data_IF_402774640783
#
_entry.id   IF_402774640783
#
_cell.length_a   1.000
_cell.length_b   1.000
_cell.length_c   1.000
_cell.angle_alpha   90.00
_cell.angle_beta   90.00
_cell.angle_gamma   90.00
#
_symmetry.space_group_name_H-M   'P 1'
#
loop_
_entity.id
_entity.type
_entity.pdbx_description
1 polymer ?
#
# COMPACT_ATOMS: atom_id res chain seq x y z
N UNK A 1 17.63 -9.62 -5.69
CA UNK A 1 16.36 -9.60 -4.59
C UNK A 1 15.68 -9.07 -3.58
N UNK A 2 16.84 -9.37 -2.62
CA UNK A 2 16.96 -8.87 -0.67
C UNK A 2 16.62 -7.68 -0.71
N UNK A 3 18.03 -6.86 -1.35
CA UNK A 3 17.64 -5.15 -1.05
C UNK A 3 16.53 -4.43 -1.40
N UNK A 4 15.68 -4.92 -2.09
CA UNK A 4 13.91 -4.62 -1.94
C UNK A 4 13.33 -4.48 -1.17
N UNK A 5 13.08 -5.76 -0.60
CA UNK A 5 12.12 -5.83 0.28
C UNK A 5 12.65 -5.23 1.44
N UNK A 6 13.90 -5.28 1.66
CA UNK A 6 14.59 -4.45 2.67
C UNK A 6 14.16 -2.69 3.13
N UNK A 7 14.31 -2.52 1.60
CA UNK A 7 13.82 -1.15 1.51
C UNK A 7 12.34 -0.63 2.03
N UNK A 8 11.79 -1.88 1.13
CA UNK A 8 10.26 -1.56 1.40
C UNK A 8 9.67 -2.12 3.16
N UNK A 9 10.16 -2.79 4.16
CA UNK A 9 10.02 -3.16 4.87
C UNK A 9 10.77 -1.96 6.03
N UNK A 10 11.93 -1.46 5.31
CA UNK A 10 12.44 0.45 6.45
C UNK A 10 10.58 1.05 5.94
N UNK A 11 10.74 1.58 5.19
CA UNK A 11 9.61 2.20 4.57
C UNK A 11 8.70 2.15 5.45
N UNK A 12 8.20 1.04 5.37
CA UNK A 12 7.35 0.65 5.99
C UNK A 12 6.73 1.03 7.30
N UNK A 13 7.93 0.44 8.40
CA UNK A 13 8.30 0.73 9.64
C UNK A 13 8.57 2.20 9.80
N UNK A 14 8.88 2.76 9.06
CA UNK A 14 8.87 4.12 9.05
C UNK A 14 7.83 5.00 9.63
N UNK A 15 6.85 4.95 8.28
CA UNK A 15 5.53 4.56 8.58
C UNK A 15 4.47 4.76 9.08
N UNK A 16 4.67 2.96 9.70
CA UNK A 16 4.31 2.56 11.32
C UNK A 16 4.88 3.75 12.47
N UNK A 17 5.82 4.22 12.99
CA UNK A 17 6.00 4.96 13.94
C UNK A 17 5.75 6.26 13.23
N UNK A 18 5.91 6.85 12.27
CA UNK A 18 5.03 8.15 11.53
C UNK A 18 3.20 8.39 12.29
N UNK A 19 2.75 7.06 12.12
CA UNK A 19 1.20 7.18 12.10
C UNK A 19 0.91 7.14 14.16
N UNK A 20 1.70 6.45 14.66
CA UNK A 20 1.89 6.51 16.11
C UNK A 20 2.05 7.95 17.11
N UNK A 21 2.97 8.43 16.15
CA UNK A 21 2.85 9.68 16.69
C UNK A 21 1.90 10.63 16.32
N UNK A 22 1.19 10.53 15.15
CA UNK A 22 0.07 11.81 14.87
C UNK A 22 -0.75 11.30 15.56
N UNK A 23 -1.17 9.59 16.01
CA UNK A 23 -2.21 9.30 16.78
C UNK A 23 -2.10 9.74 18.54
N UNK A 24 -0.51 10.11 18.45
CA UNK A 24 -0.67 10.20 19.72
C UNK A 24 -0.93 12.00 20.25
N UNK A 25 -0.70 12.39 19.16
CA UNK A 25 -0.83 13.80 19.03
C UNK A 25 -2.51 14.23 18.80
N UNK A 26 -2.89 13.86 17.94
CA UNK A 26 -4.66 13.44 18.00
C UNK A 26 -5.09 13.11 19.29
N UNK A 27 -4.53 12.31 19.75
CA UNK A 27 -5.34 11.89 21.24
C UNK A 27 -5.42 12.92 22.27
N UNK A 28 -3.89 13.74 21.95
CA UNK A 28 -3.40 15.22 22.85
C UNK A 28 -4.42 16.16 23.03
N UNK A 29 -4.93 16.38 21.46
CA UNK A 29 -5.64 17.18 20.78
C UNK A 29 -6.98 16.97 21.67
N UNK A 30 -7.78 15.80 21.31
CA UNK A 30 -8.90 15.70 21.70
C UNK A 30 -8.96 15.57 23.21
N UNK A 31 -8.13 15.31 23.86
CA UNK A 31 -7.87 15.35 25.07
C UNK A 31 -7.94 16.78 25.82
N UNK A 32 -7.58 17.86 25.19
CA UNK A 32 -7.58 19.01 25.63
C UNK A 32 -9.20 20.00 25.10
N UNK A 33 -10.15 18.77 24.42
CA UNK A 33 -10.69 19.84 24.14
C UNK A 33 -12.15 18.81 23.69
N UNK A 34 -12.61 18.05 24.37
CA UNK A 34 -13.64 16.66 23.81
C UNK A 34 -14.72 16.94 23.34
N UNK A 35 -15.26 18.67 22.76
CA UNK A 35 -16.24 18.87 22.27
C UNK A 35 -15.74 18.77 20.55
N UNK A 36 -14.45 18.86 20.39
CA UNK A 36 -13.95 19.13 19.26
C UNK A 36 -13.27 17.71 18.64
N UNK A 37 -14.05 16.78 17.60
CA UNK A 37 -13.22 15.48 17.53
C UNK A 37 -13.23 15.63 16.12
N UNK A 38 -14.13 16.40 15.19
CA UNK A 38 -13.91 16.13 14.09
C UNK A 38 -12.40 17.00 13.23
N UNK A 39 -12.06 18.00 13.89
CA UNK A 39 -10.90 18.45 13.17
C UNK A 39 -10.02 18.16 13.40
N UNK A 40 -9.22 17.82 14.84
CA UNK A 40 -8.10 16.71 15.17
C UNK A 40 -8.18 15.28 14.15
N UNK A 41 -9.57 14.66 13.79
CA UNK A 41 -9.38 13.55 13.18
C UNK A 41 -9.07 13.92 11.92
N UNK A 42 -9.59 14.79 11.03
CA UNK A 42 -9.66 15.24 9.62
C UNK A 42 -8.06 15.53 9.90
N UNK A 43 -7.29 16.34 10.50
CA UNK A 43 -5.96 16.35 10.20
C UNK A 43 -4.94 15.58 10.86
N UNK A 44 -5.27 14.93 11.00
CA UNK A 44 -4.66 13.30 11.44
C UNK A 44 -4.54 12.59 10.33
N UNK A 45 -5.57 12.40 9.59
CA UNK A 45 -5.79 11.58 8.25
C UNK A 45 -5.54 12.34 7.03
N UNK A 46 -5.53 13.50 6.90
CA UNK A 46 -4.92 14.48 5.90
C UNK A 46 -3.31 14.11 6.23
N UNK A 47 -2.60 14.11 7.13
CA UNK A 47 -1.40 14.28 7.75
C UNK A 47 -1.03 12.79 7.17
N UNK A 48 -1.18 11.91 7.77
CA UNK A 48 -1.29 10.30 7.21
C UNK A 48 -1.12 10.13 5.68
N UNK A 49 -2.35 10.27 5.02
CA UNK A 49 -2.33 10.53 3.75
C UNK A 49 -1.40 10.69 2.81
N UNK A 50 -0.73 12.32 3.15
CA UNK A 50 0.37 13.22 2.37
C UNK A 50 1.63 12.31 2.79
N UNK A 51 1.78 12.02 3.65
CA UNK A 51 3.15 10.88 3.76
C UNK A 51 2.97 9.58 3.57
N UNK A 52 1.62 8.74 3.44
CA UNK A 52 1.48 7.62 2.90
C UNK A 52 2.12 7.91 1.24
N UNK A 53 1.86 8.80 0.49
CA UNK A 53 1.72 8.97 -1.22
C UNK A 53 3.37 9.39 -1.10
N UNK A 54 3.56 9.93 -0.03
CA UNK A 54 5.01 10.69 0.19
C UNK A 54 6.21 9.56 -0.01
N UNK A 55 5.63 8.75 0.34
CA UNK A 55 6.53 7.14 1.01
C UNK A 55 6.09 6.12 -0.37
N UNK A 56 5.13 6.31 -0.67
CA UNK A 56 4.40 4.99 -1.86
C UNK A 56 5.51 5.72 -3.52
N UNK A 57 5.14 7.08 -3.39
CA UNK A 57 6.33 7.16 -4.76
C UNK A 57 7.85 6.78 -4.55
N UNK A 58 8.35 7.16 -3.16
CA UNK A 58 9.75 6.46 -3.15
C UNK A 58 10.07 4.92 -3.35
N UNK A 59 8.73 4.20 -2.65
CA UNK A 59 8.39 2.40 -3.28
C UNK A 59 8.88 2.28 -4.27
N UNK A 60 8.03 3.30 -5.07
CA UNK A 60 7.45 2.75 -6.36
C UNK A 60 8.42 2.70 -7.50
N UNK A 61 9.42 4.57 -6.84
CA UNK A 61 10.34 4.78 -8.00
C UNK A 61 11.83 3.76 -7.72
N UNK A 62 11.86 2.94 -6.62
CA UNK A 62 13.00 2.21 -6.34
C UNK A 62 12.32 0.91 -7.11
N UNK A 63 11.56 0.22 -7.21
CA UNK A 63 10.97 -0.77 -8.06
C UNK A 63 11.12 -0.25 -9.37
N UNK A 64 11.00 0.59 -9.66
CA UNK A 64 10.71 1.53 -11.14
C UNK A 64 11.97 1.09 -11.64
N UNK A 65 12.82 1.67 -11.14
CA UNK A 65 14.28 2.04 -11.96
C UNK A 65 15.12 0.23 -10.88
N UNK A 66 14.73 -0.43 -10.33
CA UNK A 66 15.04 -1.98 -9.82
C UNK A 66 15.03 -2.77 -11.55
N UNK A 67 13.48 -2.04 -12.13
CA UNK A 67 12.97 -2.90 -13.27
C UNK A 67 13.08 -2.31 -14.91
N UNK A 68 14.53 -1.10 -14.28
CA UNK A 68 15.22 -0.71 -15.61
C UNK A 68 14.46 1.01 -16.11
N UNK A 69 13.22 0.94 -14.95
CA UNK A 69 12.84 2.72 -14.96
C UNK A 69 13.84 3.45 -14.68
N UNK A 70 13.50 5.12 -15.03
CA UNK A 70 14.22 5.92 -14.47
C UNK A 70 13.32 6.26 -13.61
N UNK A 71 12.35 7.38 -13.62
CA UNK A 71 11.77 7.70 -12.12
C UNK A 71 10.09 7.81 -12.89
N UNK A 72 9.23 7.51 -12.09
CA UNK A 72 7.95 7.69 -11.76
C UNK A 72 7.64 9.60 -11.53
N UNK A 73 6.15 9.63 -12.02
CA UNK A 73 5.73 11.18 -11.65
C UNK A 73 5.10 10.85 -10.61
N UNK A 74 4.87 11.77 -9.83
CA UNK A 74 3.35 11.95 -8.92
C UNK A 74 2.19 11.94 -9.00
N UNK A 75 1.63 12.09 -10.56
CA UNK A 75 0.57 12.12 -11.13
C UNK A 75 0.41 10.71 -11.41
N UNK A 76 1.26 9.67 -11.75
CA UNK A 76 1.14 8.29 -12.52
C UNK A 76 0.63 7.54 -11.03
N UNK A 77 1.20 7.96 -9.70
CA UNK A 77 0.99 7.42 -8.39
C UNK A 77 -0.94 7.69 -7.92
N UNK A 78 -0.94 9.20 -8.25
CA UNK A 78 -2.15 9.34 -7.91
C UNK A 78 -3.49 8.96 -9.38
N UNK A 79 -2.92 8.60 -10.31
CA UNK A 79 -3.74 8.12 -11.09
C UNK A 79 -4.23 7.02 -10.57
N UNK A 80 -3.32 5.98 -10.22
CA UNK A 80 -3.01 4.30 -10.10
C UNK A 80 -3.42 4.34 -8.62
N UNK A 81 -4.16 4.93 -7.38
CA UNK A 81 -4.44 5.15 -6.34
C UNK A 81 -5.86 5.66 -6.73
N UNK A 82 -6.47 5.83 -7.81
CA UNK A 82 -7.68 6.74 -7.63
C UNK A 82 -8.76 5.75 -8.46
N UNK A 83 -7.64 4.58 -9.14
CA UNK A 83 -8.66 3.35 -9.82
C UNK A 83 -8.28 2.20 -9.62
N UNK A 84 -7.22 2.02 -8.74
CA UNK A 84 -7.30 0.90 -7.60
C UNK A 84 -7.63 0.59 -6.82
N UNK A 85 -8.05 -0.86 -6.72
CA UNK A 85 -8.67 -1.63 -5.66
C UNK A 85 -7.96 -2.38 -4.77
N UNK A 86 -8.50 -2.69 -3.42
CA UNK A 86 -7.73 -3.31 -2.65
C UNK A 86 -8.27 -4.75 -2.73
N UNK A 87 -7.97 -5.82 -1.91
CA UNK A 87 -8.26 -7.11 -1.62
C UNK A 87 -9.60 -6.76 -1.03
N UNK A 88 -9.73 -6.13 -0.68
CA UNK A 88 -11.30 -5.36 -0.11
C UNK A 88 -12.12 -4.60 -0.75
N UNK A 89 -12.20 -4.33 -1.85
CA UNK A 89 -12.80 -3.52 -2.89
C UNK A 89 -12.98 -2.20 -2.85
N UNK A 90 -11.82 -1.69 -1.76
CA UNK A 90 -12.04 -0.12 -1.68
C UNK A 90 -10.88 0.31 -2.67
N UNK A 91 -11.16 1.97 -3.09
CA UNK A 91 -10.00 2.43 -3.82
C UNK A 91 -9.57 3.48 -2.47
N UNK A 92 -8.03 3.70 -2.44
CA UNK A 92 -7.25 4.29 -1.61
C UNK A 92 -8.04 5.84 -1.34
N UNK A 93 -8.80 6.43 -1.83
CA UNK A 93 -9.35 7.27 -1.23
C UNK A 93 -10.49 7.15 -0.56
N UNK A 94 -11.48 6.61 -0.97
CA UNK A 94 -12.05 6.23 -0.25
C UNK A 94 -12.08 5.32 0.95
N UNK A 95 -11.25 4.24 1.36
CA UNK A 95 -10.44 3.86 2.05
C UNK A 95 -9.98 4.49 3.02
N UNK A 96 -9.37 5.60 3.00
CA UNK A 96 -9.01 6.74 4.05
C UNK A 96 -10.05 7.66 4.54
N UNK A 97 -10.99 7.76 3.80
CA UNK A 97 -12.45 8.99 4.42
C UNK A 97 -13.24 7.48 4.98
N UNK A 98 -13.67 6.50 4.77
CA UNK A 98 -14.32 5.66 5.50
C UNK A 98 -13.43 4.76 6.86
N UNK A 99 -12.24 5.04 6.93
CA UNK A 99 -11.78 5.07 8.36
C UNK A 99 -11.36 6.59 8.98
N UNK A 100 -11.14 7.40 8.58
CA UNK A 100 -11.35 9.02 9.13
C UNK A 100 -13.17 8.18 9.98
N UNK A 101 -14.04 8.84 9.46
CA UNK A 101 -15.26 8.26 10.01
C UNK A 101 -15.65 7.20 10.85
N UNK A 102 -15.19 5.64 10.91
CA UNK A 102 -15.14 4.95 11.37
C UNK A 102 -14.66 4.95 13.07
N UNK A 103 -13.35 5.95 12.71
CA UNK A 103 -12.67 6.72 14.11
C UNK A 103 -13.36 8.01 14.66
N UNK A 104 -13.52 9.13 14.10
CA UNK A 104 -14.39 10.18 14.83
C UNK A 104 -15.53 9.32 14.97
N UNK A 105 -16.49 8.65 14.44
CA UNK A 105 -17.39 8.09 15.12
C UNK A 105 -17.20 7.17 16.29
N UNK A 106 -16.34 5.99 16.31
CA UNK A 106 -16.58 5.55 17.26
C UNK A 106 -15.70 6.47 18.68
N UNK A 107 -14.97 7.73 18.33
CA UNK A 107 -15.10 8.40 19.29
C UNK A 107 -15.74 9.38 20.16
N UNK A 108 -16.81 9.66 19.16
CA UNK A 108 -17.90 10.71 19.74
C UNK A 108 -18.93 9.81 19.82
N UNK A 109 -19.29 8.31 20.10
CA UNK A 109 -20.00 7.56 20.74
C UNK A 109 -19.19 7.21 21.66
N UNK A 110 -18.47 7.51 22.43
CA UNK A 110 -18.03 7.53 23.73
C UNK A 110 -17.28 6.09 24.33
N UNK A 111 -16.58 5.66 23.12
CA UNK A 111 -15.92 4.55 23.02
C UNK A 111 -14.26 5.30 23.58
N UNK A 112 -13.28 4.15 24.74
CA UNK A 112 -12.82 5.15 25.32
C UNK A 112 -11.34 4.56 24.03
N UNK A 113 -10.94 7.09 23.77
CA UNK A 113 -10.14 7.09 23.24
C UNK A 113 -8.57 6.22 22.60
N UNK A 114 -8.27 5.86 23.81
CA UNK A 114 -7.35 5.26 23.44
C UNK A 114 -7.14 3.09 22.60
N UNK A 115 -8.25 3.16 22.67
CA UNK A 115 -8.87 1.78 22.12
C UNK A 115 -9.31 2.02 21.12
N UNK A 116 -10.10 3.09 20.46
CA UNK A 116 -10.60 3.78 19.30
C UNK A 116 -9.51 4.05 18.90
N UNK A 117 -8.41 4.81 18.92
CA UNK A 117 -7.08 5.04 18.22
C UNK A 117 -6.18 3.87 17.80
N UNK A 118 -6.29 2.78 18.89
CA UNK A 118 -5.34 1.36 18.82
C UNK A 118 -5.86 0.62 17.61
N UNK A 119 -7.29 0.76 17.93
CA UNK A 119 -8.09 -0.05 16.42
C UNK A 119 -8.19 0.32 15.43
N UNK A 120 -7.87 1.95 15.20
CA UNK A 120 -7.93 2.53 13.85
C UNK A 120 -6.59 2.71 13.46
N UNK A 121 -5.29 2.92 14.29
CA UNK A 121 -4.16 2.51 13.72
C UNK A 121 -4.23 0.94 13.38
N UNK A 122 -4.57 0.73 13.43
CA UNK A 122 -4.17 -1.03 13.41
C UNK A 122 -4.83 -1.48 11.39
N UNK A 123 -6.23 -0.40 11.38
CA UNK A 123 -6.75 -0.71 10.46
C UNK A 123 -6.31 -0.22 8.98
N UNK A 124 -6.00 1.04 9.56
CA UNK A 124 -4.81 1.79 8.45
C UNK A 124 -3.74 1.15 8.44
N UNK A 125 -2.97 0.83 8.99
CA UNK A 125 -1.68 0.31 8.58
C UNK A 125 -1.67 -0.93 8.57
N UNK A 126 -2.98 -1.56 7.97
CA UNK A 126 -2.80 -3.01 7.46
C UNK A 126 -3.41 -2.32 5.96
N UNK A 127 -4.56 -1.61 5.68
CA UNK A 127 -4.17 -1.25 4.56
C UNK A 127 -3.30 -0.53 3.63
N UNK A 128 -2.15 0.12 4.68
CA UNK A 128 -1.16 0.66 4.13
C UNK A 128 -0.05 -0.41 3.56
N UNK A 129 -0.24 -1.39 3.97
CA UNK A 129 0.29 -2.83 3.52
C UNK A 129 -0.20 -2.79 2.49
N UNK A 130 -0.82 -3.37 2.02
CA UNK A 130 -1.70 -3.77 1.26
C UNK A 130 -1.42 -2.86 -0.10
N UNK A 131 -1.43 -1.62 0.14
CA UNK A 131 -1.62 -0.52 -1.12
C UNK A 131 0.17 -0.44 -1.49
N UNK A 132 1.19 -0.62 -0.39
CA UNK A 132 2.73 -0.39 -0.88
C UNK A 132 2.33 -2.11 -2.06
N UNK A 133 2.55 -3.17 -2.03
CA UNK A 133 2.27 -4.34 -2.42
C UNK A 133 1.74 -3.63 -3.95
N UNK A 134 0.48 -3.36 -4.07
CA UNK A 134 -0.10 -2.82 -5.36
C UNK A 134 0.90 -1.95 -6.33
N UNK A 135 1.35 -0.86 -5.35
CA UNK A 135 2.06 -0.22 -5.80
C UNK A 135 3.87 -0.28 -6.33
N UNK A 136 3.68 -1.19 -5.77
CA UNK A 136 4.96 -1.56 -6.21
C UNK A 136 5.11 -2.72 -7.48
N UNK A 137 3.73 -3.92 -7.15
CA UNK A 137 3.67 -4.54 -8.71
C UNK A 137 3.53 -3.59 -9.69
N UNK A 138 2.50 -2.57 -9.73
CA UNK A 138 2.38 -1.42 -10.28
C UNK A 138 3.13 -0.83 -11.12
N UNK A 139 4.19 -0.03 -10.25
CA UNK A 139 5.42 -0.08 -10.76
C UNK A 139 6.66 -1.06 -11.33
N UNK A 140 6.24 -2.18 -11.60
CA UNK A 140 7.28 -3.04 -11.76
C UNK A 140 6.69 -2.90 -13.51
N UNK A 141 5.44 -3.43 -13.47
CA UNK A 141 4.59 -3.83 -15.13
C UNK A 141 4.60 -2.50 -15.45
N UNK A 142 4.93 -1.37 -15.08
CA UNK A 142 4.69 0.35 -15.96
C UNK A 142 6.39 0.03 -15.85
N UNK A 143 7.18 -0.36 -15.48
CA UNK A 143 8.57 -0.39 -16.20
C UNK A 143 8.77 -1.47 -17.18
N UNK A 144 8.37 -2.61 -17.12
CA UNK A 144 8.40 -3.78 -17.84
C UNK A 144 7.67 -3.04 -19.40
N UNK A 145 6.55 -2.27 -19.36
CA UNK A 145 5.73 -1.66 -20.25
C UNK A 145 6.53 -0.86 -21.17
N UNK A 146 7.32 0.41 -20.53
CA UNK A 146 7.80 1.65 -20.98
C UNK A 146 9.05 1.06 -21.69
N UNK A 147 9.45 -0.64 -21.01
CA UNK A 147 10.99 -1.03 -21.87
C UNK A 147 9.87 -1.82 -23.26
N UNK A 148 9.17 -1.95 -23.31
CA UNK A 148 8.21 -2.67 -24.45
C UNK A 148 8.10 -4.13 -24.64
N UNK A 149 8.29 -4.75 -22.91
CA UNK A 149 7.99 -5.71 -23.05
C UNK A 149 6.68 -6.44 -22.96
N UNK A 150 6.09 -7.87 -23.40
CA UNK A 150 4.81 -7.56 -24.28
C UNK A 150 4.27 -9.00 -23.06
N UNK A 151 4.78 -10.11 -22.80
CA UNK A 151 4.77 -10.59 -21.58
C UNK A 151 5.43 -10.66 -20.42
N UNK A 152 5.06 -10.72 -19.21
CA UNK A 152 5.79 -11.60 -18.02
C UNK A 152 5.46 -12.47 -17.39
N UNK A 153 5.99 -12.79 -16.69
CA UNK A 153 5.97 -14.34 -15.81
C UNK A 153 5.95 -14.29 -14.18
N UNK A 154 4.59 -14.79 -14.09
CA UNK A 154 4.23 -14.81 -12.26
C UNK A 154 5.87 -16.04 -11.83
N UNK A 155 6.51 -15.28 -10.36
CA UNK A 155 6.86 -16.15 -10.07
C UNK A 155 6.83 -15.80 -8.63
N UNK A 156 6.87 -17.58 -8.23
CA UNK A 156 6.58 -17.81 -6.77
C UNK A 156 8.01 -18.14 -5.93
N UNK A 157 7.79 -18.00 -4.49
CA UNK A 157 8.88 -17.72 -3.60
C UNK A 157 9.64 -19.55 -3.62
N UNK A 158 8.81 -20.44 -4.03
CA UNK A 158 9.03 -21.53 -4.42
C UNK A 158 9.34 -22.17 -2.62
N UNK A 159 8.66 -21.77 -1.72
CA UNK A 159 8.81 -22.57 -0.32
C UNK A 159 7.58 -23.09 0.11
N UNK A 160 7.13 -23.82 1.11
CA UNK A 160 5.78 -24.27 1.60
C UNK A 160 5.04 -23.09 2.23
N UNK A 161 5.70 -21.81 2.50
CA UNK A 161 4.24 -20.74 2.67
C UNK A 161 3.85 -20.28 1.43
N UNK A 162 3.84 -20.66 0.30
CA UNK A 162 3.48 -20.67 -1.25
C UNK A 162 1.86 -20.89 -0.97
N UNK A 163 0.97 -19.83 -1.54
CA UNK A 163 -0.30 -20.62 -0.92
C UNK A 163 -0.86 -21.14 -2.25
N UNK A 164 -2.06 -21.99 -2.34
CA UNK A 164 -2.71 -22.84 -3.54
C UNK A 164 -2.94 -21.81 -4.82
N UNK A 165 -3.58 -20.76 -4.40
CA UNK A 165 -3.36 -19.47 -5.68
C UNK A 165 -2.67 -19.30 -6.04
N UNK A 166 -1.46 -19.18 -5.72
CA UNK A 166 0.07 -18.25 -6.46
C UNK A 166 1.14 -19.72 -6.61
N UNK A 167 0.24 -20.95 -6.33
CA UNK A 167 1.92 -22.49 -6.45
C UNK A 167 0.66 -22.43 -8.11
N UNK A 168 -0.57 -22.30 -8.49
CA UNK A 168 -1.27 -22.56 -9.63
C UNK A 168 -0.81 -21.50 -10.81
N UNK A 169 -0.40 -20.44 -10.44
CA UNK A 169 0.46 -19.12 -11.46
C UNK A 169 1.80 -19.31 -11.52
N UNK A 170 2.00 -20.25 -10.47
CA UNK A 170 3.82 -20.21 -10.97
C UNK A 170 4.29 -20.50 -12.53
N UNK A 171 5.65 -20.22 -12.76
CA UNK A 171 5.44 -19.82 -14.02
C UNK A 171 4.55 -19.67 -15.58
N UNK A 172 3.68 -19.58 -15.42
CA UNK A 172 2.32 -19.18 -15.57
C UNK A 172 2.67 -17.48 -16.42
N UNK A 173 2.64 -17.46 -17.73
CA UNK A 173 3.01 -16.33 -18.65
C UNK A 173 2.12 -15.23 -19.10
N UNK A 174 2.00 -14.56 -18.74
CA UNK A 174 0.74 -12.98 -18.89
C UNK A 174 1.10 -12.12 -19.78
N UNK A 175 0.37 -11.54 -20.53
CA UNK A 175 -0.17 -10.06 -21.40
C UNK A 175 0.74 -9.46 -20.50
N UNK A 176 1.68 -8.27 -20.95
CA UNK A 176 1.49 -7.14 -19.61
C UNK A 176 0.53 -6.46 -19.29
N UNK A 177 -0.36 -6.29 -19.88
CA UNK A 177 -1.58 -5.35 -19.16
C UNK A 177 -2.65 -6.49 -18.68
N UNK A 178 -2.94 -7.76 -18.59
CA UNK A 178 -3.65 -8.67 -18.09
C UNK A 178 -2.68 -9.45 -16.78
N UNK A 179 -1.93 -9.16 -15.87
CA UNK A 179 -1.48 -9.44 -14.95
C UNK A 179 -2.40 -9.18 -14.02
N UNK A 180 -2.58 -10.61 -13.38
CA UNK A 180 -3.84 -10.57 -12.30
C UNK A 180 -2.96 -9.82 -10.79
N UNK A 181 -3.52 -9.42 -9.95
CA UNK A 181 -3.64 -8.78 -9.08
C UNK A 181 -3.10 -10.37 -7.86
N UNK A 182 -2.05 -9.75 -6.96
CA UNK A 182 -1.90 -10.83 -5.83
C UNK A 182 -3.16 -11.51 -4.98
N UNK A 183 -3.61 -12.62 -5.02
CA UNK A 183 -4.80 -13.00 -4.48
C UNK A 183 -4.86 -12.98 -2.99
N UNK A 184 -3.90 -12.58 -2.06
CA UNK A 184 -3.95 -12.26 -0.65
C UNK A 184 -2.76 -11.36 -0.30
N UNK A 185 -3.13 -10.52 0.90
CA UNK A 185 -2.10 -9.76 1.69
C UNK A 185 -0.85 -10.87 2.17
N UNK A 186 0.03 -9.59 1.69
CA UNK A 186 1.77 -10.76 2.24
C UNK A 186 1.92 -11.79 1.18
N UNK A 187 1.59 -11.31 0.15
CA UNK A 187 2.08 -12.22 -1.36
C UNK A 187 3.52 -11.91 -1.61
N UNK A 188 4.45 -13.35 -1.54
CA UNK A 188 5.74 -12.81 -2.05
C UNK A 188 6.14 -13.03 -3.18
N UNK A 189 5.18 -13.38 -4.12
CA UNK A 189 5.22 -13.97 -5.49
C UNK A 189 5.59 -12.21 -6.06
N UNK A 190 6.06 -12.51 -7.00
CA UNK A 190 6.74 -11.12 -8.07
C UNK A 190 6.80 -11.56 -9.51
N UNK A 191 6.67 -10.69 -10.31
CA UNK A 191 6.32 -10.76 -11.97
C UNK A 191 7.96 -10.28 -12.34
N UNK A 192 8.10 -11.06 -13.87
CA UNK A 192 9.62 -11.34 -14.42
C UNK A 192 9.61 -11.26 -15.92
N UNK A 193 10.38 -10.34 -16.19
CA UNK A 193 10.28 -10.48 -17.86
C UNK A 193 10.51 -11.85 -18.54
N UNK A 194 9.62 -11.96 -19.96
CA UNK A 194 10.02 -13.19 -20.58
C UNK A 194 10.82 -12.93 -21.09
N UNK A 195 12.23 -13.75 -21.28
CA UNK A 195 13.18 -13.42 -22.43
C UNK A 195 12.49 -13.60 -23.70
N UNK A 196 13.65 -13.14 -24.80
CA UNK A 196 12.95 -13.50 -25.83
C UNK A 196 13.29 -15.11 -26.66
N UNK A 197 14.58 -15.77 -25.89
CA UNK A 197 14.35 -17.55 -26.02
C UNK A 197 13.66 -18.02 -25.15
N UNK A 198 12.93 -17.14 -24.29
CA UNK A 198 12.36 -18.85 -23.77
C UNK A 198 10.61 -18.99 -24.20
#
# INVERSE_FOLDING_TARGET
MSDFYDYTDKALTYLRRFYVTEFNRTKMQIRSDSLNVIQPTTNLYDRMRKETIRVFLRIANEKYRECGGDTLLEMWLLGFLADSNTLTGYIFLNDIERKRQYFTESVMSGENLDKAAKKALRLWYGSVRQYADLVTDAAAIQAFYDAGVKQVRWVTQKDEHVCPACHGRDGVIYPILKVPTKPHYGCRCWIERVKAND
#
